data_IF_229016706460
#
_entry.id   IF_229016706460
#
_cell.length_a   1.000
_cell.length_b   1.000
_cell.length_c   1.000
_cell.angle_alpha   90.00
_cell.angle_beta   90.00
_cell.angle_gamma   90.00
#
_symmetry.space_group_name_H-M   'P 1'
#
loop_
_entity.id
_entity.type
_entity.pdbx_description
1 polymer ?
#
# COMPACT_ATOMS: atom_id res chain seq x y z
N UNK A 1 -53.64 20.29 -22.89
CA UNK A 1 -53.52 20.80 -21.49
C UNK A 1 -51.83 20.30 -20.93
N UNK A 2 -51.10 21.11 -20.68
CA UNK A 2 -49.71 20.63 -20.14
C UNK A 2 -50.14 21.21 -19.05
N UNK A 3 -49.89 20.10 -17.80
CA UNK A 3 -49.63 20.42 -16.30
C UNK A 3 -48.03 20.48 -16.03
N UNK A 4 -48.37 21.77 -15.64
CA UNK A 4 -47.27 22.55 -14.96
C UNK A 4 -46.75 21.09 -13.90
N UNK A 5 -45.61 21.05 -14.16
CA UNK A 5 -44.77 19.90 -13.06
C UNK A 5 -44.91 20.62 -11.81
N UNK A 6 -45.31 20.14 -10.62
CA UNK A 6 -45.28 20.76 -8.93
C UNK A 6 -43.41 21.54 -8.83
N UNK A 7 -43.56 22.16 -8.09
CA UNK A 7 -41.97 23.09 -8.48
C UNK A 7 -41.09 21.55 -7.50
N UNK A 8 -42.08 21.05 -6.06
CA UNK A 8 -41.21 19.73 -6.02
C UNK A 8 -41.51 18.26 -6.80
N UNK A 9 -42.00 18.28 -7.90
CA UNK A 9 -41.83 16.96 -8.55
C UNK A 9 -40.17 18.03 -9.68
N UNK A 10 -40.34 19.12 -9.50
CA UNK A 10 -38.99 19.67 -10.21
C UNK A 10 -37.88 19.26 -9.61
N UNK A 11 -37.43 19.91 -8.23
CA UNK A 11 -36.76 19.59 -7.22
C UNK A 11 -36.40 18.22 -7.02
N UNK A 12 -37.09 17.04 -7.48
CA UNK A 12 -36.49 15.60 -7.14
C UNK A 12 -35.97 15.42 -8.23
N UNK A 13 -36.67 16.28 -9.22
CA UNK A 13 -36.23 15.71 -10.84
C UNK A 13 -34.64 15.95 -10.54
N UNK A 14 -34.41 17.36 -10.44
CA UNK A 14 -33.24 17.80 -10.28
C UNK A 14 -31.74 17.16 -9.62
N UNK A 15 -32.97 17.46 -8.48
CA UNK A 15 -31.44 16.10 -7.25
C UNK A 15 -31.30 14.71 -7.91
N UNK A 16 -32.38 14.08 -8.19
CA UNK A 16 -32.02 12.98 -9.32
C UNK A 16 -31.14 12.95 -10.40
N UNK A 17 -31.34 13.84 -11.25
CA UNK A 17 -30.39 13.79 -12.43
C UNK A 17 -29.41 14.27 -12.27
N UNK A 18 -28.57 15.22 -10.84
CA UNK A 18 -27.44 15.31 -10.53
C UNK A 18 -26.35 14.61 -10.15
N UNK A 19 -27.61 14.00 -9.29
CA UNK A 19 -26.78 12.47 -8.72
C UNK A 19 -26.33 11.68 -9.48
N UNK A 20 -27.37 11.47 -10.52
CA UNK A 20 -26.90 10.90 -12.05
C UNK A 20 -26.03 11.20 -12.64
N UNK A 21 -25.45 12.50 -12.75
CA UNK A 21 -24.15 13.25 -13.56
C UNK A 21 -22.82 12.89 -12.91
N UNK A 22 -23.15 13.01 -11.49
CA UNK A 22 -22.18 12.73 -10.82
C UNK A 22 -21.82 11.01 -10.30
N UNK A 23 -22.39 10.49 -10.84
CA UNK A 23 -22.07 9.16 -10.60
C UNK A 23 -21.66 8.32 -11.84
N UNK A 24 -22.05 9.20 -13.25
CA UNK A 24 -21.48 9.12 -14.17
C UNK A 24 -20.08 9.69 -14.23
N UNK A 25 -20.08 10.54 -14.09
CA UNK A 25 -18.67 11.45 -13.56
C UNK A 25 -17.73 10.39 -13.33
N UNK A 26 -18.51 9.95 -11.72
CA UNK A 26 -17.39 8.84 -11.06
C UNK A 26 -16.81 7.99 -11.97
N UNK A 27 -17.82 6.87 -12.42
CA UNK A 27 -17.42 5.89 -13.56
C UNK A 27 -16.48 6.27 -14.42
N UNK A 28 -16.67 7.31 -15.33
CA UNK A 28 -15.72 7.88 -15.94
C UNK A 28 -14.31 8.16 -15.73
N UNK A 29 -14.44 8.87 -14.78
CA UNK A 29 -12.82 9.38 -13.83
C UNK A 29 -12.34 7.61 -13.58
N UNK A 30 -12.79 6.66 -13.16
CA UNK A 30 -12.85 5.49 -12.95
C UNK A 30 -11.97 4.72 -13.82
N UNK A 31 -12.78 4.43 -14.79
CA UNK A 31 -12.39 4.02 -15.60
C UNK A 31 -11.05 5.07 -16.74
N UNK A 32 -10.96 5.77 -16.19
CA UNK A 32 -9.52 6.59 -17.03
C UNK A 32 -8.60 6.25 -16.34
N UNK A 33 -8.89 6.14 -14.95
CA UNK A 33 -8.01 5.80 -14.10
C UNK A 33 -7.33 4.13 -14.26
N UNK A 34 -8.19 2.80 -14.48
CA UNK A 34 -8.17 1.81 -15.04
C UNK A 34 -7.16 1.70 -16.02
N UNK A 35 -7.52 2.37 -17.24
CA UNK A 35 -6.85 3.03 -18.39
C UNK A 35 -5.20 3.02 -18.27
N UNK A 36 -5.22 4.31 -17.45
CA UNK A 36 -3.61 4.39 -16.80
C UNK A 36 -2.95 3.50 -16.33
N UNK A 37 -3.46 2.73 -15.75
CA UNK A 37 -2.84 1.87 -14.46
C UNK A 37 -2.84 0.49 -14.81
N UNK A 38 -4.25 -0.42 -15.66
CA UNK A 38 -3.73 -1.58 -16.26
C UNK A 38 -2.89 -1.76 -17.13
N UNK A 39 -1.93 -0.88 -18.34
CA UNK A 39 -0.80 -1.21 -18.96
C UNK A 39 0.33 -1.36 -17.87
N UNK A 40 0.48 -0.27 -16.88
CA UNK A 40 2.01 -0.82 -15.82
C UNK A 40 2.00 -1.62 -15.14
N UNK A 41 0.93 -2.48 -14.50
CA UNK A 41 0.67 -3.67 -13.53
C UNK A 41 -0.06 -5.07 -14.06
N UNK A 42 -0.77 -5.13 -14.95
CA UNK A 42 -1.81 -6.12 -15.51
C UNK A 42 -1.05 -6.10 -16.85
N UNK A 43 -0.11 -5.55 -17.87
CA UNK A 43 -0.18 -5.69 -19.33
C UNK A 43 -0.98 -5.31 -20.27
N UNK A 44 -0.11 -5.31 -21.42
CA UNK A 44 -1.54 -4.92 -22.62
C UNK A 44 -2.48 -6.04 -22.86
N UNK A 45 -2.33 -7.35 -22.33
CA UNK A 45 -2.82 -8.54 -23.48
C UNK A 45 -4.90 -8.30 -23.15
N UNK A 46 -5.29 -7.56 -22.06
CA UNK A 46 -6.73 -7.44 -22.33
C UNK A 46 -6.71 -5.96 -21.68
N UNK A 47 -7.30 -5.27 -22.55
CA UNK A 47 -8.26 -3.97 -22.51
C UNK A 47 -9.17 -4.00 -21.44
N UNK A 48 -8.58 -3.47 -20.33
CA UNK A 48 -9.44 -3.44 -18.67
C UNK A 48 -10.20 -1.98 -18.75
N UNK A 49 -9.94 -1.48 -19.46
CA UNK A 49 -10.52 -0.27 -19.69
C UNK A 49 -11.86 -0.36 -20.26
N UNK A 50 -11.49 -1.10 -21.41
CA UNK A 50 -13.32 -1.65 -22.39
C UNK A 50 -13.94 -2.57 -21.50
N UNK A 51 -13.69 -3.02 -21.01
CA UNK A 51 -14.62 -3.94 -19.89
C UNK A 51 -15.56 -3.05 -18.98
N UNK A 52 -14.30 -2.24 -18.53
CA UNK A 52 -15.19 -1.16 -17.34
C UNK A 52 -16.45 0.02 -18.37
N UNK A 53 -16.09 0.37 -19.43
CA UNK A 53 -16.70 1.05 -20.11
C UNK A 53 -17.72 0.36 -20.76
N UNK A 54 -17.87 -0.84 -21.03
CA UNK A 54 -19.20 -1.74 -21.76
C UNK A 54 -19.74 -2.07 -20.28
N UNK A 55 -19.80 -2.30 -18.95
CA UNK A 55 -19.75 -2.56 -17.49
C UNK A 55 -21.00 -1.16 -17.39
N UNK A 56 -20.45 0.44 -17.73
CA UNK A 56 -20.98 1.15 -17.08
C UNK A 56 -22.44 1.46 -18.55
N UNK A 57 -21.97 0.80 -19.56
CA UNK A 57 -22.86 1.63 -20.42
C UNK A 57 -24.05 0.85 -20.25
N UNK A 58 -23.73 -0.07 -19.90
CA UNK A 58 -25.10 -1.80 -19.82
C UNK A 58 -25.43 -1.25 -18.62
N UNK A 59 -24.90 -0.60 -17.51
CA UNK A 59 -25.63 -0.15 -16.45
C UNK A 59 -26.78 1.14 -16.48
N UNK A 60 -26.06 1.74 -17.46
CA UNK A 60 -26.73 2.93 -18.21
C UNK A 60 -27.74 2.86 -18.42
N UNK A 61 -27.89 1.60 -19.55
CA UNK A 61 -29.10 1.29 -20.37
C UNK A 61 -30.03 0.35 -19.65
N UNK A 62 -29.70 -0.11 -18.42
CA UNK A 62 -30.70 -0.70 -17.44
C UNK A 62 -31.58 0.16 -16.68
N UNK A 63 -30.79 1.07 -15.69
CA UNK A 63 -30.98 2.25 -15.60
C UNK A 63 -31.96 3.31 -15.97
N UNK A 64 -31.57 2.99 -17.19
CA UNK A 64 -32.84 4.18 -18.32
C UNK A 64 -34.12 3.11 -18.57
N UNK A 65 -34.04 2.10 -18.90
CA UNK A 65 -35.06 0.90 -19.23
C UNK A 65 -36.04 0.95 -18.36
N UNK A 66 -35.60 0.32 -17.15
CA UNK A 66 -36.24 -0.08 -15.56
C UNK A 66 -36.41 1.29 -14.65
N UNK A 67 -35.62 2.13 -15.49
CA UNK A 67 -35.76 3.37 -13.93
C UNK A 67 -34.64 3.49 -12.94
N UNK A 68 -35.41 4.22 -12.02
CA UNK A 68 -34.12 4.33 -10.58
C UNK A 68 -34.36 3.33 -9.81
N UNK A 69 -35.06 2.57 -9.95
CA UNK A 69 -35.38 1.02 -9.13
C UNK A 69 -34.40 0.63 -9.01
N UNK A 70 -33.03 0.72 -9.80
CA UNK A 70 -31.86 -0.22 -10.14
C UNK A 70 -30.67 0.41 -9.65
N UNK A 71 -31.11 1.96 -9.24
CA UNK A 71 -29.87 2.73 -8.49
C UNK A 71 -29.37 2.25 -7.16
N UNK A 72 -29.88 1.64 -6.69
CA UNK A 72 -29.64 1.11 -5.02
C UNK A 72 -28.32 -0.22 -5.63
N UNK A 73 -28.88 -1.16 -6.68
CA UNK A 73 -27.66 -1.97 -7.25
C UNK A 73 -26.60 -1.71 -7.67
N UNK A 74 -26.91 -0.62 -8.85
CA UNK A 74 -25.82 0.31 -9.07
C UNK A 74 -24.67 1.02 -8.11
N UNK A 75 -25.61 1.40 -7.19
CA UNK A 75 -24.81 2.17 -5.81
C UNK A 75 -23.32 0.73 -4.89
N UNK A 76 -23.86 -0.32 -5.12
CA UNK A 76 -23.39 -1.38 -4.92
C UNK A 76 -22.20 -2.06 -6.15
N UNK A 77 -22.93 -2.70 -6.79
CA UNK A 77 -22.16 -2.91 -8.10
C UNK A 77 -20.30 -1.93 -8.15
N UNK A 78 -20.85 -0.25 -7.81
CA UNK A 78 -20.01 -0.10 -8.84
C UNK A 78 -18.55 0.29 -7.84
N UNK A 79 -18.63 0.50 -6.16
CA UNK A 79 -17.56 0.26 -5.12
C UNK A 79 -17.07 -1.40 -5.18
N UNK A 80 -17.90 -2.49 -5.45
CA UNK A 80 -17.88 -4.00 -5.75
C UNK A 80 -16.36 -3.87 -6.73
N UNK A 81 -17.16 -3.46 -8.02
CA UNK A 81 -15.93 -3.72 -9.51
C UNK A 81 -14.75 -2.75 -9.10
N UNK A 82 -15.02 -1.62 -8.12
CA UNK A 82 -13.54 -1.15 -7.95
C UNK A 82 -12.67 -2.10 -7.19
N UNK A 83 -13.07 -2.13 -5.78
CA UNK A 83 -12.60 -3.46 -4.61
C UNK A 83 -12.38 -4.40 -5.78
N UNK A 84 -13.05 -4.87 -6.56
CA UNK A 84 -12.75 -6.24 -7.58
C UNK A 84 -11.52 -5.92 -8.21
N UNK A 85 -11.49 -5.00 -9.03
CA UNK A 85 -10.11 -4.67 -9.74
C UNK A 85 -9.00 -4.44 -8.83
N UNK A 86 -9.22 -3.52 -7.73
CA UNK A 86 -7.76 -3.46 -7.02
C UNK A 86 -7.72 -4.53 -6.31
N UNK A 87 -8.33 -5.33 -6.23
CA UNK A 87 -7.79 -7.09 -5.72
C UNK A 87 -7.42 -7.62 -6.74
N UNK A 88 -7.80 -7.93 -7.41
CA UNK A 88 -7.29 -8.46 -8.57
C UNK A 88 -5.21 -8.23 -9.28
N UNK A 89 -5.67 -6.64 -8.94
CA UNK A 89 -4.49 -5.64 -9.41
C UNK A 89 -3.30 -5.98 -8.59
N UNK A 90 -3.89 -5.84 -7.28
CA UNK A 90 -2.59 -5.66 -5.88
C UNK A 90 -2.46 -7.61 -5.84
N UNK A 91 -2.91 -8.59 -6.28
CA UNK A 91 -2.63 -9.62 -6.30
C UNK A 91 -1.33 -10.34 -7.44
N UNK A 92 -1.33 -9.41 -8.11
CA UNK A 92 -0.26 -9.36 -9.07
C UNK A 92 0.92 -8.10 -8.77
N UNK A 93 0.15 -7.08 -8.57
CA UNK A 93 1.53 -5.81 -8.42
C UNK A 93 2.39 -6.52 -7.07
N UNK A 94 3.48 -5.59 -7.48
CA UNK A 94 4.99 -5.68 -6.55
C UNK A 94 4.78 -5.23 -5.20
N UNK A 95 4.98 -5.66 -3.84
CA UNK A 95 4.41 -5.45 -2.64
C UNK A 95 4.96 -3.84 -2.27
N UNK A 96 5.50 -2.91 -2.96
CA UNK A 96 6.09 -1.71 -3.29
C UNK A 96 4.51 -0.53 -3.41
N UNK A 97 3.66 -1.40 -4.48
CA UNK A 97 2.54 -0.37 -5.13
C UNK A 97 1.32 -1.02 -4.95
N UNK A 98 0.95 -2.10 -3.64
CA UNK A 98 -0.35 -2.26 -3.71
C UNK A 98 -1.06 -1.00 -2.90
N UNK A 99 -2.27 -1.22 -3.03
CA UNK A 99 -3.10 0.54 -2.88
C UNK A 99 -4.12 -0.27 -1.58
N UNK A 100 -4.55 -1.72 -1.65
CA UNK A 100 -4.75 -1.90 -0.43
C UNK A 100 -4.27 -2.86 0.12
N UNK A 101 -2.89 -1.91 0.62
CA UNK A 101 -2.03 -2.42 2.13
C UNK A 101 -2.78 -3.35 3.26
N UNK A 102 -2.57 -4.41 3.23
CA UNK A 102 -3.24 -5.52 4.26
C UNK A 102 -3.22 -4.60 5.70
N UNK A 103 -2.16 -3.60 5.56
CA UNK A 103 -2.58 -2.63 6.96
C UNK A 103 -3.58 -1.86 7.11
N UNK A 104 -3.99 -1.19 5.38
CA UNK A 104 -5.12 -0.16 5.71
C UNK A 104 -6.65 -0.98 5.99
N UNK A 105 -6.61 -2.12 5.09
CA UNK A 105 -7.48 -2.77 5.20
C UNK A 105 -7.99 -3.66 6.69
N UNK A 106 -7.06 -4.40 7.47
CA UNK A 106 -7.16 -4.03 8.87
C UNK A 106 -7.67 -3.11 9.66
N UNK A 107 -7.08 -1.52 9.26
CA UNK A 107 -7.20 -0.41 10.05
C UNK A 107 -8.78 -0.18 9.94
N UNK A 108 -9.42 -0.18 8.56
CA UNK A 108 -10.85 -0.15 8.16
C UNK A 108 -11.95 -1.36 8.88
N UNK A 109 -10.99 -2.51 8.81
CA UNK A 109 -12.11 -3.30 9.46
C UNK A 109 -12.12 -3.34 10.54
N UNK A 110 -11.43 -3.37 11.69
CA UNK A 110 -11.37 -2.93 13.23
C UNK A 110 -12.01 -0.87 13.22
N UNK A 111 -12.10 -0.47 12.56
CA UNK A 111 -12.28 0.87 12.80
C UNK A 111 -13.88 0.62 12.40
N UNK A 112 -14.69 -0.28 11.51
CA UNK A 112 -15.96 -0.56 11.23
C UNK A 112 -16.25 -1.72 12.33
N UNK A 113 -15.61 -2.63 12.45
CA UNK A 113 -15.95 -3.37 13.94
C UNK A 113 -16.34 -2.63 15.19
N UNK A 114 -15.43 -1.49 15.26
CA UNK A 114 -15.56 -0.78 16.63
C UNK A 114 -16.73 0.35 16.60
N UNK A 115 -17.32 0.44 15.13
CA UNK A 115 -18.26 1.24 15.48
C UNK A 115 -19.91 0.60 15.14
N UNK A 116 -20.02 -0.30 15.09
CA UNK A 116 -21.03 -1.50 15.20
C UNK A 116 -20.82 -2.05 16.09
N UNK A 117 -20.04 -2.59 16.89
CA UNK A 117 -19.73 -3.03 18.37
C UNK A 117 -19.31 -4.64 18.57
N UNK A 118 -19.14 -5.04 16.51
CA UNK A 118 -19.03 -6.41 16.81
C UNK A 118 -17.29 -6.50 17.02
N UNK A 119 -16.60 -5.79 17.79
CA UNK A 119 -15.22 -6.07 17.76
C UNK A 119 -14.65 -7.38 18.32
N UNK A 120 -15.15 -7.86 19.00
CA UNK A 120 -15.10 -9.78 19.57
C UNK A 120 -15.00 -10.46 18.34
N UNK A 121 -15.89 -10.51 17.62
CA UNK A 121 -16.65 -11.05 16.48
C UNK A 121 -15.32 -10.60 15.35
N UNK A 122 -14.87 -9.43 14.91
CA UNK A 122 -13.80 -9.38 13.96
C UNK A 122 -12.52 -9.80 14.89
N UNK A 123 -11.96 -10.14 15.98
CA UNK A 123 -11.10 -10.28 16.74
C UNK A 123 -11.05 -11.97 16.24
N UNK A 124 -11.88 -12.43 16.41
CA UNK A 124 -12.17 -13.77 16.37
C UNK A 124 -11.63 -14.43 15.14
N UNK A 125 -11.88 -13.51 14.04
CA UNK A 125 -11.65 -13.77 12.61
C UNK A 125 -10.29 -12.92 12.18
N UNK A 126 -9.72 -12.51 12.76
CA UNK A 126 -8.73 -12.05 12.67
C UNK A 126 -7.82 -11.42 14.73
N UNK A 127 -7.12 -12.90 14.76
CA UNK A 127 -7.20 -13.04 16.19
C UNK A 127 -5.86 -12.16 16.28
N UNK A 128 -5.34 -11.27 17.15
CA UNK A 128 -4.32 -10.82 17.45
C UNK A 128 -3.16 -11.80 17.22
N UNK A 129 -2.59 -11.61 16.54
CA UNK A 129 -1.04 -12.57 16.67
C UNK A 129 -0.26 -11.97 17.45
N UNK A 130 -0.59 -12.41 18.76
CA UNK A 130 0.59 -12.06 19.90
C UNK A 130 1.99 -12.21 19.22
N UNK A 131 2.37 -10.93 19.03
CA UNK A 131 3.97 -11.12 18.57
C UNK A 131 3.82 -9.38 17.57
N UNK A 132 3.30 -8.21 18.60
CA UNK A 132 3.57 -7.08 18.06
C UNK A 132 4.68 -5.87 19.25
N UNK A 133 5.66 -6.31 18.41
CA UNK A 133 6.85 -5.39 19.08
C UNK A 133 7.15 -4.47 18.06
N UNK A 134 6.73 -3.26 17.25
CA UNK A 134 6.81 -2.61 16.13
C UNK A 134 7.60 -3.12 15.10
N UNK A 135 7.06 -3.74 13.83
CA UNK A 135 7.99 -3.94 12.16
C UNK A 135 8.93 -4.61 12.95
N UNK A 136 9.11 -6.02 13.46
CA UNK A 136 9.44 -7.17 12.51
C UNK A 136 9.09 -7.56 11.10
N UNK A 137 9.59 -7.22 10.49
CA UNK A 137 9.15 -6.83 8.82
C UNK A 137 8.48 -8.87 8.43
N UNK A 138 8.08 -9.28 7.43
CA UNK A 138 8.31 -10.37 7.28
C UNK A 138 9.50 -10.75 7.53
N UNK A 139 8.95 -12.90 7.93
CA UNK A 139 10.41 -13.42 8.61
C UNK A 139 11.66 -13.22 7.89
N UNK A 140 12.45 -12.55 8.80
CA UNK A 140 13.54 -11.63 7.99
C UNK A 140 14.43 -12.49 6.66
N UNK A 141 13.72 -12.62 5.57
CA UNK A 141 14.04 -13.95 4.26
C UNK A 141 15.62 -13.55 4.22
N UNK A 142 16.23 -12.31 4.88
CA UNK A 142 17.54 -12.41 5.33
C UNK A 142 18.06 -11.98 6.96
N UNK A 143 18.88 -13.27 7.21
CA UNK A 143 19.13 -12.77 8.70
C UNK A 143 20.64 -12.88 8.92
N UNK A 144 21.10 -11.62 9.39
CA UNK A 144 22.53 -11.25 8.92
C UNK A 144 22.97 -11.90 10.19
N UNK A 145 24.54 -12.98 10.23
CA UNK A 145 25.30 -13.61 10.59
C UNK A 145 26.53 -13.12 11.18
N UNK A 146 26.97 -12.91 12.35
CA UNK A 146 28.42 -12.35 12.25
C UNK A 146 29.35 -13.62 12.19
N UNK A 147 31.04 -13.35 12.34
CA UNK A 147 31.68 -14.14 12.23
C UNK A 147 31.77 -15.50 12.35
N UNK A 148 30.79 -15.66 14.16
CA UNK A 148 30.88 -16.70 14.89
C UNK A 148 29.73 -17.66 14.55
N UNK A 149 28.85 -17.09 13.03
CA UNK A 149 27.35 -17.62 13.41
C UNK A 149 26.32 -17.43 13.78
N UNK A 150 26.52 -16.66 14.95
CA UNK A 150 25.63 -16.42 15.48
C UNK A 150 24.57 -15.02 14.41
N UNK A 151 23.30 -14.45 15.04
CA UNK A 151 22.92 -13.76 14.01
C UNK A 151 23.04 -12.52 15.17
N UNK A 152 22.95 -11.42 14.27
CA UNK A 152 23.04 -9.81 14.75
C UNK A 152 21.64 -9.86 15.21
N UNK A 153 21.85 -9.78 16.27
CA UNK A 153 20.52 -9.67 17.25
C UNK A 153 20.43 -8.25 17.63
N UNK A 154 20.03 -7.35 17.57
CA UNK A 154 19.84 -5.92 18.02
C UNK A 154 19.70 -5.71 19.21
N UNK A 155 19.51 -7.23 19.91
CA UNK A 155 19.64 -7.29 21.52
C UNK A 155 20.94 -7.73 21.82
N UNK A 156 22.17 -6.75 21.99
CA UNK A 156 23.19 -6.94 22.38
C UNK A 156 23.39 -8.22 23.77
N UNK A 157 24.36 -9.44 22.64
CA UNK A 157 24.79 -9.71 23.59
C UNK A 157 26.30 -11.03 23.10
N UNK A 158 27.16 -9.85 23.02
CA UNK A 158 28.39 -10.22 22.26
C UNK A 158 29.21 -9.31 23.54
N UNK A 159 29.96 -10.74 24.15
CA UNK A 159 30.68 -9.68 25.09
C UNK A 159 32.43 -9.54 24.18
N UNK A 160 32.33 -7.56 24.06
CA UNK A 160 32.76 -6.84 23.64
C UNK A 160 32.20 -5.54 23.33
N UNK A 161 30.41 -5.27 22.76
CA UNK A 161 30.15 -4.33 22.71
C UNK A 161 29.89 -3.81 23.86
N UNK A 162 29.76 -2.74 24.31
CA UNK A 162 29.24 -2.84 25.54
C UNK A 162 28.20 -1.59 25.64
N UNK A 163 27.28 -1.26 25.67
CA UNK A 163 26.03 -1.18 25.23
C UNK A 163 25.24 -0.31 24.03
N UNK A 164 24.88 -1.52 23.28
CA UNK A 164 23.99 -0.95 21.88
C UNK A 164 22.46 -0.38 22.29
N UNK A 165 22.88 0.59 22.36
CA UNK A 165 21.29 1.53 22.28
C UNK A 165 20.12 1.07 21.50
N UNK A 166 19.29 1.26 22.24
CA UNK A 166 18.35 1.14 21.58
C UNK A 166 17.85 1.41 20.10
N UNK A 167 18.32 2.78 19.42
CA UNK A 167 18.42 3.02 18.37
C UNK A 167 18.84 2.33 17.38
N UNK A 168 20.14 1.92 17.71
CA UNK A 168 21.19 1.14 16.87
C UNK A 168 20.57 -0.39 17.04
N UNK A 169 19.49 -1.22 17.63
CA UNK A 169 18.88 -1.91 17.58
C UNK A 169 18.06 -1.94 16.42
N UNK A 170 17.40 -0.55 16.23
CA UNK A 170 16.32 -0.61 15.83
C UNK A 170 16.65 -0.11 13.91
N UNK A 171 18.30 0.37 14.33
CA UNK A 171 18.66 0.68 12.73
C UNK A 171 19.12 -0.80 12.10
N UNK A 172 19.32 -1.73 13.01
CA UNK A 172 19.98 -3.01 12.13
C UNK A 172 18.66 -3.61 11.75
N UNK A 173 17.42 -3.42 12.02
CA UNK A 173 16.53 -3.66 11.24
C UNK A 173 15.89 -2.95 10.41
N UNK A 174 16.27 -2.11 10.02
CA UNK A 174 16.18 -0.95 8.81
C UNK A 174 17.58 -1.71 7.67
N UNK A 175 18.35 -1.77 8.74
CA UNK A 175 19.33 -2.68 7.05
C UNK A 175 18.95 -3.85 6.70
N UNK A 176 18.56 -4.64 7.82
CA UNK A 176 17.95 -6.06 7.04
C UNK A 176 16.82 -5.47 5.89
N UNK A 177 16.09 -4.94 6.54
CA UNK A 177 15.00 -4.31 5.28
C UNK A 177 15.37 -3.90 4.18
N UNK A 178 16.17 -3.00 4.10
CA UNK A 178 17.21 -2.29 2.91
C UNK A 178 18.08 -3.20 2.38
N UNK A 179 18.36 -4.73 2.92
CA UNK A 179 18.99 -5.81 1.64
C UNK A 179 18.14 -6.41 1.56
N UNK A 180 16.78 -7.01 2.29
CA UNK A 180 15.68 -7.54 1.58
C UNK A 180 15.29 -6.80 0.51
N UNK A 181 15.26 -5.61 0.30
CA UNK A 181 14.11 -4.55 -0.73
C UNK A 181 15.16 -4.86 -1.78
N UNK A 182 16.81 -4.84 -1.82
CA UNK A 182 17.89 -4.94 -2.51
C UNK A 182 17.76 -5.95 -3.51
N UNK A 183 17.54 -7.46 -2.71
CA UNK A 183 17.07 -8.60 -3.39
C UNK A 183 16.06 -8.65 -4.10
N UNK A 184 14.94 -8.51 -3.36
CA UNK A 184 13.85 -8.44 -4.08
C UNK A 184 13.94 -7.43 -5.45
N UNK A 185 14.43 -6.33 -5.71
CA UNK A 185 15.03 -5.75 -6.72
C UNK A 185 16.14 -5.63 -7.56
N UNK A 186 16.70 -7.43 -7.52
CA UNK A 186 18.01 -7.85 -7.84
C UNK A 186 18.89 -7.01 -8.04
N UNK A 187 19.26 -5.79 -7.00
CA UNK A 187 20.24 -4.75 -7.27
C UNK A 187 21.38 -5.82 -6.74
N UNK A 188 22.67 -5.06 -7.80
CA UNK A 188 23.80 -5.44 -8.12
C UNK A 188 24.52 -4.17 -7.00
N UNK A 189 24.04 -3.07 -6.73
CA UNK A 189 24.87 -2.15 -5.25
C UNK A 189 23.98 -1.75 -4.15
N UNK A 190 24.05 -1.14 -3.33
CA UNK A 190 23.65 -0.48 -2.50
C UNK A 190 24.70 0.77 -1.97
N UNK A 191 24.55 1.78 -2.51
CA UNK A 191 24.79 3.17 -2.12
C UNK A 191 23.98 4.12 -1.34
N UNK A 192 25.03 4.30 -0.10
CA UNK A 192 24.53 4.67 0.67
C UNK A 192 25.43 6.62 0.85
N UNK A 193 24.27 7.33 0.23
CA UNK A 193 25.50 8.44 -0.06
C UNK A 193 25.00 9.58 1.34
N UNK A 194 25.38 10.27 2.15
CA UNK A 194 25.60 11.19 3.08
C UNK A 194 25.16 12.40 2.49
N UNK A 195 24.53 13.56 2.39
CA UNK A 195 24.23 14.58 1.78
C UNK A 195 24.30 15.54 2.74
N UNK A 196 24.11 17.15 2.73
CA UNK A 196 24.31 18.23 3.15
C UNK A 196 23.44 18.37 3.83
N UNK A 197 23.79 18.64 5.36
CA UNK A 197 22.16 18.26 6.20
C UNK A 197 21.59 17.28 6.96
N UNK A 198 22.70 16.49 7.14
CA UNK A 198 22.67 15.04 8.02
C UNK A 198 21.09 14.30 7.22
N UNK A 199 21.48 14.33 5.94
CA UNK A 199 20.43 13.33 5.25
C UNK A 199 21.32 12.48 4.54
N UNK A 200 20.87 11.01 4.33
CA UNK A 200 21.86 9.81 4.03
C UNK A 200 20.67 9.02 2.67
N UNK A 201 21.03 9.40 1.65
CA UNK A 201 20.36 9.06 0.86
C UNK A 201 20.75 7.39 0.29
N UNK A 202 19.77 6.71 0.12
CA UNK A 202 20.12 5.07 0.19
C UNK A 202 19.36 4.75 -1.80
N UNK A 203 20.43 4.72 -2.31
CA UNK A 203 20.37 4.37 -3.65
C UNK A 203 20.78 2.92 -4.00
N UNK A 204 20.12 2.16 -5.40
CA UNK A 204 20.46 0.62 -5.56
C UNK A 204 20.54 0.94 -7.18
N UNK A 205 21.95 0.30 -7.67
CA UNK A 205 22.05 -0.04 -8.83
C UNK A 205 21.12 -1.49 -9.36
N UNK A 206 20.53 -1.06 -10.57
CA UNK A 206 19.34 -2.22 -10.91
C UNK A 206 19.59 -2.44 -12.53
N UNK A 207 19.98 -3.33 -13.10
CA UNK A 207 20.59 -3.51 -14.17
C UNK A 207 21.34 -2.42 -14.62
N UNK A 208 22.47 -1.71 -14.10
CA UNK A 208 23.12 -0.99 -14.67
C UNK A 208 22.94 1.01 -14.43
N UNK A 209 21.58 0.93 -13.82
CA UNK A 209 21.26 2.46 -13.26
C UNK A 209 21.16 2.32 -11.92
N UNK A 210 21.14 3.44 -11.97
CA UNK A 210 21.02 4.08 -10.24
C UNK A 210 19.89 5.10 -9.89
N UNK A 211 19.32 3.86 -8.72
CA UNK A 211 17.78 4.41 -8.33
C UNK A 211 17.75 4.91 -7.01
N UNK A 212 17.34 6.00 -6.81
CA UNK A 212 17.12 6.56 -5.32
C UNK A 212 15.50 5.79 -4.81
N UNK A 213 15.48 5.11 -3.74
CA UNK A 213 14.87 3.93 -2.89
C UNK A 213 14.87 4.13 -1.63
N UNK A 214 15.55 5.26 -0.62
CA UNK A 214 15.01 5.27 0.58
C UNK A 214 15.43 6.67 0.94
N UNK A 215 15.34 7.35 1.51
CA UNK A 215 16.26 8.82 2.68
C UNK A 215 15.91 8.66 3.80
N UNK A 216 17.05 8.88 4.53
CA UNK A 216 16.74 9.16 6.24
C UNK A 216 17.76 10.54 6.70
N UNK A 217 17.19 10.77 8.10
CA UNK A 217 17.46 12.60 8.10
C UNK A 217 17.60 12.54 9.91
N UNK A 218 18.94 13.21 10.08
CA UNK A 218 19.02 13.31 11.43
C UNK A 218 19.79 12.28 12.15
N UNK A 219 19.15 11.62 13.45
CA UNK A 219 19.38 10.71 14.32
C UNK A 219 19.51 9.25 13.60
N UNK A 220 18.83 9.44 13.05
CA UNK A 220 17.89 7.93 11.62
C UNK A 220 19.40 7.58 10.86
N UNK A 221 19.80 8.80 9.94
CA UNK A 221 21.23 8.68 9.17
C UNK A 221 22.00 7.88 10.13
N UNK A 222 22.62 8.93 10.64
CA UNK A 222 23.76 8.23 12.06
C UNK A 222 23.54 7.02 11.97
N UNK A 223 22.41 6.24 12.58
CA UNK A 223 22.21 5.15 13.53
C UNK A 223 22.15 4.34 12.48
N UNK A 224 21.89 4.52 11.10
CA UNK A 224 21.68 3.59 10.04
C UNK A 224 23.42 3.57 9.36
N UNK A 225 24.43 4.37 9.77
CA UNK A 225 25.80 3.84 9.27
C UNK A 225 26.98 3.07 10.47
N UNK A 226 25.89 3.54 11.92
CA UNK A 226 26.48 2.86 12.74
C UNK A 226 26.00 1.21 12.80
N UNK A 227 24.57 0.69 12.66
CA UNK A 227 24.48 -0.66 12.44
C UNK A 227 25.05 -1.32 10.89
N UNK A 228 25.30 -0.31 10.04
CA UNK A 228 25.99 -0.99 8.83
C UNK A 228 27.43 -1.58 9.53
N UNK A 229 28.46 -1.03 10.32
CA UNK A 229 29.63 -0.67 10.48
C UNK A 229 29.49 -2.24 11.73
N UNK A 230 28.72 -2.37 12.77
CA UNK A 230 28.21 -3.22 13.13
C UNK A 230 28.31 -4.47 12.69
N UNK A 231 26.92 -4.64 11.68
CA UNK A 231 27.15 -6.15 10.65
C UNK A 231 27.97 -6.54 9.71
N UNK A 232 29.15 -5.12 9.57
CA UNK A 232 30.30 -5.66 8.93
C UNK A 232 31.49 -5.48 9.78
N UNK A 233 31.06 -5.91 11.47
CA UNK A 233 32.37 -6.19 12.09
C UNK A 233 33.34 -4.83 12.22
N UNK A 234 33.15 -3.42 11.41
CA UNK A 234 34.17 -2.26 11.14
C UNK A 234 33.93 -1.26 12.70
N UNK A 235 35.04 -0.74 12.97
CA UNK A 235 35.24 0.00 13.85
C UNK A 235 34.34 0.90 14.07
N UNK A 236 33.76 1.71 14.85
CA UNK A 236 32.33 2.63 15.50
C UNK A 236 32.59 4.13 16.13
N UNK A 237 34.08 3.80 16.10
CA UNK A 237 34.66 4.87 17.09
C UNK A 237 35.45 6.06 16.67
#
# INVERSE_FOLDING_TARGET
MVGMLSAAAIDRLVWLGSLWILLAAAWMAFCVWVDSDAPEILGDDVSWSLYFVLAGAAWFFLTYAYGLGLLPLFLLAFPASFLGYVAYRDRRAPSTRTILSERFARKMVFAAAGKLGMERTVQKWFPERHGAPGDSGPEAAIVILKKDGSPVDGQGQGQGAKGLDRETSQAVKTVQEIFEKALEMRATDIHLEPKVGDELQVRCRIDGILQNILSFKGAAAKALVSAIKVCADMDIA
#
